data_IF_459153374793
#
_entry.id   IF_459153374793
#
_cell.length_a   1.000
_cell.length_b   1.000
_cell.length_c   1.000
_cell.angle_alpha   90.00
_cell.angle_beta   90.00
_cell.angle_gamma   90.00
#
_symmetry.space_group_name_H-M   'P 1'
#
loop_
_entity.id
_entity.type
_entity.pdbx_description
1 polymer ?
#
# COMPACT_ATOMS: atom_id res chain seq x y z
N UNK A 1 7.27 10.67 -12.75
CA UNK A 1 6.47 9.42 -11.78
C UNK A 1 5.13 8.84 -12.88
N UNK A 2 4.89 9.86 -13.84
CA UNK A 2 4.36 9.05 -14.63
C UNK A 2 4.49 7.63 -16.18
N UNK A 3 5.58 8.21 -16.61
CA UNK A 3 6.93 7.46 -17.22
C UNK A 3 6.57 6.09 -17.29
N UNK A 4 6.95 5.57 -16.09
CA UNK A 4 7.71 4.39 -15.74
C UNK A 4 6.47 3.42 -14.81
N UNK A 5 5.59 3.89 -14.38
CA UNK A 5 4.08 3.20 -13.44
C UNK A 5 3.15 2.90 -14.50
N UNK A 6 3.09 3.80 -15.49
CA UNK A 6 2.06 3.33 -16.72
C UNK A 6 2.67 2.24 -17.40
N UNK A 7 3.77 1.66 -17.84
CA UNK A 7 3.87 0.65 -18.55
C UNK A 7 3.19 -0.73 -17.74
N UNK A 8 3.37 -0.42 -16.52
CA UNK A 8 2.86 -1.78 -14.89
C UNK A 8 1.74 -1.61 -15.38
N UNK A 9 0.84 -0.97 -14.68
CA UNK A 9 -0.28 -0.69 -14.71
C UNK A 9 -0.88 -0.75 -16.11
N UNK A 10 -0.75 -0.52 -17.33
CA UNK A 10 -1.56 -1.18 -18.36
C UNK A 10 -1.22 -2.94 -18.40
N UNK A 11 -0.24 -3.65 -17.80
CA UNK A 11 -0.25 -5.10 -17.97
C UNK A 11 -0.63 -5.71 -17.15
N UNK A 12 -1.63 -4.89 -15.94
CA UNK A 12 -2.40 -5.50 -14.67
C UNK A 12 -1.16 -5.83 -13.74
N UNK A 13 -0.32 -6.05 -13.58
CA UNK A 13 1.23 -6.01 -12.93
C UNK A 13 1.08 -5.49 -11.45
N UNK A 14 0.06 -4.70 -11.49
CA UNK A 14 0.36 -3.23 -10.28
C UNK A 14 -1.24 -3.63 -8.78
N UNK A 15 -0.85 -4.16 -8.01
CA UNK A 15 -1.94 -4.17 -7.17
C UNK A 15 -1.90 -3.16 -6.65
N UNK A 16 -3.22 -2.95 -5.94
CA UNK A 16 -3.42 -1.94 -4.93
C UNK A 16 -3.85 -2.63 -3.32
N UNK A 17 -4.31 -2.18 -2.19
CA UNK A 17 -5.06 -1.88 -0.81
C UNK A 17 -5.37 -1.01 -0.48
N UNK A 18 -6.80 -1.33 0.29
CA UNK A 18 -7.30 -0.54 0.91
C UNK A 18 -6.83 0.69 2.03
N UNK A 19 -5.53 0.61 2.42
CA UNK A 19 -4.69 1.47 2.68
C UNK A 19 -4.11 2.58 1.91
N UNK A 20 -3.46 2.28 0.84
CA UNK A 20 -2.78 2.61 -0.39
C UNK A 20 -4.25 3.69 -0.95
N UNK A 21 -5.28 2.59 -0.89
CA UNK A 21 -6.53 3.81 -1.58
C UNK A 21 -6.98 4.51 -0.33
N UNK A 22 -6.82 4.68 1.25
CA UNK A 22 -6.94 5.50 1.62
C UNK A 22 -6.40 6.71 1.65
N UNK A 23 -4.98 6.20 1.78
CA UNK A 23 -3.99 7.62 1.31
C UNK A 23 -3.92 8.34 -0.12
N UNK A 24 -4.18 7.93 -0.86
CA UNK A 24 -3.89 8.36 -2.49
C UNK A 24 -5.29 9.11 -2.19
N UNK A 25 -6.79 8.84 -1.55
CA UNK A 25 -8.22 9.73 -1.98
C UNK A 25 -8.10 10.65 -0.47
N UNK A 26 -7.12 10.49 0.56
CA UNK A 26 -6.86 11.52 1.40
C UNK A 26 -6.09 12.89 0.71
N UNK A 27 -5.36 12.60 -0.54
CA UNK A 27 -5.04 13.76 -1.10
C UNK A 27 -6.03 14.45 -1.81
N UNK A 28 -7.31 14.31 -1.97
CA UNK A 28 -7.80 15.21 -3.06
C UNK A 28 -8.22 16.17 -1.92
N UNK A 29 -8.24 17.54 -2.98
CA UNK A 29 -8.75 18.57 -2.55
C UNK A 29 -10.22 19.04 -2.43
N UNK A 30 -10.75 17.83 -3.16
CA UNK A 30 -12.53 17.95 -3.05
C UNK A 30 -13.32 17.23 -3.63
N UNK A 31 -14.86 17.16 -3.39
CA UNK A 31 -15.39 16.34 -3.80
C UNK A 31 -15.34 15.43 -4.95
N UNK A 32 -14.67 16.51 -6.12
CA UNK A 32 -15.04 15.87 -7.45
C UNK A 32 -13.74 15.00 -7.93
N UNK A 33 -12.54 15.85 -7.44
CA UNK A 33 -11.32 14.92 -7.57
C UNK A 33 -11.04 13.84 -6.62
N UNK A 34 -11.58 13.41 -5.32
CA UNK A 34 -12.01 12.49 -4.71
C UNK A 34 -13.11 11.29 -5.62
N UNK A 35 -14.13 11.79 -6.26
CA UNK A 35 -14.84 10.77 -6.85
C UNK A 35 -14.10 10.22 -8.21
N UNK A 36 -13.47 11.05 -8.72
CA UNK A 36 -12.22 11.00 -10.14
C UNK A 36 -11.69 9.46 -9.82
N UNK A 37 -10.91 10.07 -8.50
CA UNK A 37 -9.62 9.08 -8.13
C UNK A 37 -10.18 8.17 -7.62
N UNK A 38 -11.10 8.04 -7.02
CA UNK A 38 -11.69 6.66 -6.53
C UNK A 38 -12.71 5.65 -7.77
N UNK A 39 -12.68 6.40 -8.71
CA UNK A 39 -13.27 5.57 -9.95
C UNK A 39 -11.71 4.46 -10.68
N UNK A 40 -10.69 5.68 -10.91
CA UNK A 40 -9.07 5.08 -11.06
C UNK A 40 -8.99 3.83 -9.82
N UNK A 41 -8.73 3.77 -8.99
CA UNK A 41 -8.98 3.16 -7.81
C UNK A 41 -9.20 1.56 -7.94
N UNK A 42 -10.58 1.99 -8.27
CA UNK A 42 -11.54 0.80 -8.76
C UNK A 42 -10.84 -0.18 -9.60
N UNK A 43 -10.33 0.34 -10.67
CA UNK A 43 -9.92 -0.31 -11.91
C UNK A 43 -8.59 -1.35 -11.75
N UNK A 44 -7.69 -0.82 -10.13
CA UNK A 44 -6.55 -1.94 -10.55
C UNK A 44 -7.34 -3.30 -9.42
N UNK A 45 -6.42 -4.32 -9.61
CA UNK A 45 -6.89 -5.73 -8.30
C UNK A 45 -6.41 -5.07 -7.25
N UNK A 46 -7.20 -5.08 -6.46
CA UNK A 46 -6.78 -5.36 -4.06
C UNK A 46 -6.83 -6.01 -3.71
N UNK A 47 -5.38 -5.85 -3.09
CA UNK A 47 -5.41 -6.73 -2.06
C UNK A 47 -6.05 -6.66 -0.63
N UNK A 48 -6.59 -7.76 -0.56
CA UNK A 48 -7.16 -7.76 1.24
C UNK A 48 -6.10 -7.96 2.09
N UNK A 49 -6.42 -6.41 3.29
CA UNK A 49 -6.09 -6.67 4.90
C UNK A 49 -6.78 -7.52 5.38
N UNK A 50 -6.53 -8.47 5.18
CA UNK A 50 -7.07 -9.65 6.22
C UNK A 50 -6.34 -9.83 7.28
N UNK A 51 -7.03 -10.89 8.32
CA UNK A 51 -6.38 -11.17 9.32
C UNK A 51 -5.00 -12.07 9.50
N UNK A 52 -4.51 -12.47 8.34
CA UNK A 52 -3.06 -12.46 8.25
C UNK A 52 -2.16 -11.67 8.11
N UNK A 53 -2.50 -10.38 7.23
CA UNK A 53 -2.33 -9.34 7.12
C UNK A 53 -1.60 -8.33 8.22
N UNK A 54 -2.80 -8.41 9.21
CA UNK A 54 -2.54 -7.65 10.24
C UNK A 54 -1.89 -8.42 11.28
N UNK A 55 -1.92 -9.81 11.53
CA UNK A 55 -1.23 -10.40 12.30
C UNK A 55 0.47 -10.65 12.31
N UNK A 56 0.77 -10.47 10.52
CA UNK A 56 2.35 -10.27 10.26
C UNK A 56 3.17 -9.30 10.57
N UNK A 57 1.94 -7.93 10.09
CA UNK A 57 2.39 -6.51 10.42
C UNK A 57 2.09 -6.26 12.24
N UNK A 58 2.01 -6.81 12.92
CA UNK A 58 2.06 -7.09 14.38
C UNK A 58 3.32 -7.59 14.79
N UNK A 59 3.88 -8.92 14.05
CA UNK A 59 4.95 -9.70 14.06
C UNK A 59 6.08 -9.01 13.75
N UNK A 60 5.97 -8.12 12.61
CA UNK A 60 7.09 -7.58 12.21
C UNK A 60 7.28 -6.01 12.85
N UNK A 61 6.51 -5.26 13.48
CA UNK A 61 6.76 -4.63 14.17
C UNK A 61 6.94 -5.03 15.57
N UNK A 62 6.86 -5.93 16.09
CA UNK A 62 7.29 -6.49 17.04
C UNK A 62 8.97 -7.08 17.16
N UNK A 63 9.33 -7.30 16.10
CA UNK A 63 10.37 -7.66 15.72
C UNK A 63 11.51 -6.22 15.63
N UNK A 64 10.99 -5.19 14.96
CA UNK A 64 11.63 -4.05 15.08
C UNK A 64 11.74 -3.22 16.13
N UNK A 65 10.69 -3.82 17.33
CA UNK A 65 10.87 -3.60 18.52
C UNK A 65 11.74 -3.43 19.53
N UNK A 66 12.07 -4.70 19.26
CA UNK A 66 13.38 -5.75 19.89
C UNK A 66 14.76 -4.78 19.34
N UNK A 67 14.46 -4.31 18.33
CA UNK A 67 15.77 -2.96 17.64
C UNK A 67 15.80 -1.99 17.49
N UNK A 68 14.61 -1.20 18.64
CA UNK A 68 14.46 -0.11 18.77
C UNK A 68 14.02 0.69 17.69
N UNK A 69 13.57 0.18 16.63
CA UNK A 69 12.98 0.81 15.62
C UNK A 69 11.54 0.57 14.84
N UNK A 70 10.99 -0.06 16.31
CA UNK A 70 9.64 0.31 15.92
C UNK A 70 8.50 1.42 15.39
N UNK A 71 9.08 2.35 15.85
CA UNK A 71 7.99 3.96 15.48
C UNK A 71 8.23 3.75 13.80
N UNK A 72 7.29 2.90 12.93
CA UNK A 72 7.63 3.26 11.73
C UNK A 72 6.31 3.52 11.27
N UNK A 73 5.77 4.14 10.55
CA UNK A 73 4.13 4.42 10.08
C UNK A 73 3.55 3.23 9.99
N UNK A 74 1.87 3.43 10.52
CA UNK A 74 0.77 2.13 10.27
C UNK A 74 0.78 1.78 8.94
N UNK A 75 0.75 2.78 7.78
CA UNK A 75 -0.01 1.93 6.93
C UNK A 75 1.75 1.46 6.00
N UNK A 76 2.66 1.97 6.05
CA UNK A 76 3.61 1.27 5.88
C UNK A 76 4.12 -0.33 6.33
N UNK A 77 3.97 -0.47 7.54
CA UNK A 77 4.07 -2.06 7.86
C UNK A 77 2.54 -2.70 7.46
N UNK A 78 1.62 -2.37 7.02
CA UNK A 78 0.44 -3.02 6.41
C UNK A 78 0.52 -3.35 5.29
N UNK A 79 0.81 -2.28 4.22
CA UNK A 79 1.44 -2.58 2.88
C UNK A 79 2.71 -3.15 2.82
N UNK A 80 3.58 -3.37 3.51
CA UNK A 80 4.57 -4.46 3.26
C UNK A 80 4.43 -5.82 3.96
N UNK A 81 3.91 -5.74 5.10
CA UNK A 81 2.77 -7.02 5.33
C UNK A 81 1.81 -7.90 4.32
N UNK A 82 1.44 -6.73 3.47
CA UNK A 82 0.31 -7.06 2.54
C UNK A 82 0.58 -7.78 1.12
N UNK A 83 2.18 -7.22 0.72
CA UNK A 83 2.84 -7.70 0.25
C UNK A 83 3.70 -8.80 0.19
N UNK A 84 4.09 -9.17 1.58
CA UNK A 84 4.74 -10.71 2.02
C UNK A 84 3.99 -11.65 1.98
N UNK A 85 2.50 -11.41 2.65
CA UNK A 85 1.09 -12.32 2.84
C UNK A 85 1.02 -12.85 0.97
N UNK A 86 0.74 -11.86 0.42
CA UNK A 86 0.50 -12.50 -1.44
C UNK A 86 1.85 -12.35 -2.11
N UNK A 87 2.67 -12.89 -1.84
CA UNK A 87 4.08 -12.89 -2.88
C UNK A 87 4.21 -12.03 -3.48
N UNK A 88 3.79 -10.72 -3.31
CA UNK A 88 4.11 -9.72 -4.05
C UNK A 88 5.34 -8.60 -3.91
N UNK A 89 5.85 -8.33 -5.04
CA UNK A 89 7.40 -6.90 -4.91
C UNK A 89 6.54 -5.64 -4.44
N UNK A 90 7.05 -5.54 -3.11
CA UNK A 90 6.52 -3.73 -2.94
C UNK A 90 7.23 -2.51 -3.80
N UNK A 91 6.69 -2.46 -4.99
CA UNK A 91 6.94 -1.06 -5.56
C UNK A 91 6.85 0.63 -4.16
N UNK A 92 8.10 0.59 -3.76
CA UNK A 92 8.16 2.26 -2.89
C UNK A 92 9.09 2.98 -3.79
N UNK A 93 8.77 4.65 -3.37
CA UNK A 93 9.62 5.40 -3.77
C UNK A 93 9.79 6.03 -2.11
N UNK A 94 10.64 6.03 -1.75
CA UNK A 94 10.65 5.84 -0.16
C UNK A 94 12.29 5.21 0.24
N UNK A 95 13.07 6.10 0.71
CA UNK A 95 14.36 5.45 1.52
C UNK A 95 14.75 4.62 2.63
N UNK A 96 13.28 4.74 2.92
CA UNK A 96 12.97 3.78 4.62
C UNK A 96 12.49 2.23 4.59
N UNK A 97 11.88 1.96 3.33
CA UNK A 97 11.24 1.06 3.09
C UNK A 97 12.61 -0.17 2.79
#
# INVERSE_FOLDING_TARGET
MAERVLPLTSLGLVSTCAVIDLEVLYSARNRSEYLEMAAERCRLPSVEINSRVTARSLAVQGQLARKGRHRLPIPDLLIAAAAEVNNLVLLHYDADF
#
